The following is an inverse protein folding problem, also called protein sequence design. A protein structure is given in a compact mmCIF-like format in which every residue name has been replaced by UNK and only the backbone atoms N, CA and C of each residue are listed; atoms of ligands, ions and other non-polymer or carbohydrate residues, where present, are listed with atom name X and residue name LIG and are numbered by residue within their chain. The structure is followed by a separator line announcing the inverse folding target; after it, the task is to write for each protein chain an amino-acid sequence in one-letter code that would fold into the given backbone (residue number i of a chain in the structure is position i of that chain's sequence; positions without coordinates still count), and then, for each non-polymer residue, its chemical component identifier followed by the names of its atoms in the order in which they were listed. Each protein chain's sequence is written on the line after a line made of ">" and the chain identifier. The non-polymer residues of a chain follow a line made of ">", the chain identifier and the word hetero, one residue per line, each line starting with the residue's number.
data_IF_282233583603
#
_entry.id   IF_282233583603
#
_cell.length_a   1.000
_cell.length_b   1.000
_cell.length_c   1.000
_cell.angle_alpha   90.00
_cell.angle_beta   90.00
_cell.angle_gamma   90.00
#
_symmetry.space_group_name_H-M   'P 1'
#
loop_
_entity.id
_entity.type
_entity.pdbx_description
1 polymer ?
#
# COMPACT_ATOMS: atom_id res chain seq x y z
N UNK A 1 11.26 -8.68 -26.41
CA UNK A 1 9.90 -9.54 -25.75
C UNK A 1 9.91 -10.31 -23.81
N UNK A 2 11.06 -10.77 -24.68
CA UNK A 2 10.99 -12.03 -22.62
C UNK A 2 12.32 -11.14 -21.70
N UNK A 3 13.20 -10.16 -22.16
CA UNK A 3 13.77 -9.57 -21.40
C UNK A 3 13.27 -8.81 -20.69
N UNK A 4 12.27 -7.62 -21.09
CA UNK A 4 11.89 -6.51 -20.88
C UNK A 4 10.23 -6.44 -19.92
N UNK A 5 9.61 -7.75 -20.36
CA UNK A 5 9.07 -8.55 -19.06
C UNK A 5 9.51 -8.98 -18.08
N UNK A 6 10.76 -9.29 -17.96
CA UNK A 6 11.80 -9.94 -16.97
C UNK A 6 12.19 -7.92 -16.05
N UNK A 7 12.44 -7.21 -16.96
CA UNK A 7 12.77 -5.89 -16.28
C UNK A 7 11.46 -4.92 -15.76
N UNK A 8 10.17 -4.97 -16.01
CA UNK A 8 9.18 -4.44 -15.16
C UNK A 8 9.31 -5.37 -14.09
N UNK A 9 8.89 -6.93 -14.05
CA UNK A 9 8.47 -7.92 -13.01
C UNK A 9 9.70 -7.56 -12.38
N UNK A 10 10.93 -7.43 -12.23
CA UNK A 10 11.98 -6.80 -11.20
C UNK A 10 11.63 -6.05 -10.68
N UNK A 11 11.20 -4.45 -11.35
CA UNK A 11 11.05 -3.53 -10.83
C UNK A 11 9.82 -3.62 -9.57
N UNK A 12 8.53 -4.16 -10.07
CA UNK A 12 7.91 -4.38 -9.14
C UNK A 12 7.68 -5.25 -7.86
N UNK A 13 8.73 -6.39 -8.43
CA UNK A 13 9.06 -6.88 -6.95
C UNK A 13 10.33 -6.58 -5.97
N UNK A 14 10.94 -4.97 -6.76
CA UNK A 14 11.57 -3.94 -5.99
C UNK A 14 10.60 -3.41 -5.07
N UNK A 15 10.04 -2.48 -5.77
CA UNK A 15 8.61 -1.62 -5.24
C UNK A 15 7.74 -2.64 -4.68
N UNK A 16 7.56 -3.70 -4.43
CA UNK A 16 6.93 -4.53 -3.23
C UNK A 16 7.66 -4.92 -1.98
N UNK A 17 8.80 -5.45 -2.40
CA UNK A 17 10.00 -5.63 -1.31
C UNK A 17 9.77 -3.80 -0.29
N UNK A 18 10.12 -2.90 -1.30
CA UNK A 18 10.44 -1.70 -0.49
C UNK A 18 8.86 -1.09 -0.12
N UNK A 19 7.76 -1.19 -0.14
CA UNK A 19 6.53 -1.07 0.19
C UNK A 19 5.81 -1.91 1.48
N UNK A 20 6.86 -3.29 1.42
CA UNK A 20 6.74 -4.19 2.10
C UNK A 20 7.72 -3.84 3.89
N UNK A 21 8.63 -3.01 3.70
CA UNK A 21 9.64 -2.59 4.27
C UNK A 21 9.02 -1.18 5.44
N UNK A 22 8.56 -1.08 4.50
CA UNK A 22 7.68 0.57 4.93
C UNK A 22 6.30 -0.07 5.36
N UNK A 23 5.53 -0.85 5.63
CA UNK A 23 4.60 -1.11 6.10
C UNK A 23 4.66 -1.64 7.53
N UNK A 24 6.27 -2.47 7.80
CA UNK A 24 6.51 -2.85 9.11
C UNK A 24 6.81 -1.74 10.08
N UNK A 25 7.21 -0.52 8.70
CA UNK A 25 7.38 0.61 9.61
C UNK A 25 6.25 1.29 9.92
N UNK A 26 5.51 1.29 9.46
CA UNK A 26 4.23 1.88 10.23
C UNK A 26 3.29 0.89 11.37
N UNK A 27 3.69 0.77 11.51
CA UNK A 27 3.54 0.05 12.80
C UNK A 27 4.91 0.45 13.93
N UNK A 28 6.05 0.17 13.72
CA UNK A 28 6.99 0.12 14.64
C UNK A 28 7.64 1.31 14.69
N UNK A 29 7.78 2.44 13.49
CA UNK A 29 7.55 4.03 14.16
C UNK A 29 6.93 3.95 15.14
N UNK A 30 5.69 4.32 14.93
CA UNK A 30 4.53 4.58 16.03
C UNK A 30 4.55 4.45 17.29
N UNK A 31 4.76 2.69 17.21
CA UNK A 31 5.07 2.11 18.75
C UNK A 31 6.20 2.39 19.56
N UNK A 32 7.74 2.96 18.84
CA UNK A 32 8.47 3.73 19.20
C UNK A 32 8.19 4.69 19.30
N UNK A 33 8.11 5.69 18.59
CA UNK A 33 7.52 7.09 19.13
C UNK A 33 6.00 7.84 20.32
N UNK A 34 5.37 6.42 20.64
CA UNK A 34 5.09 6.42 21.46
C UNK A 34 5.16 5.32 22.92
N UNK A 35 6.88 5.22 22.76
CA UNK A 35 7.41 5.07 24.05
C UNK A 35 7.53 3.13 23.99
N UNK A 36 6.90 2.73 23.06
CA UNK A 36 6.76 1.16 23.08
C UNK A 36 8.11 0.95 22.69
N UNK A 37 9.03 0.23 23.53
CA UNK A 37 10.44 -0.41 22.87
C UNK A 37 10.36 -1.73 22.85
N UNK A 38 8.83 -2.87 23.08
CA UNK A 38 8.72 -4.36 22.92
C UNK A 38 9.60 -4.75 21.78
N UNK A 39 10.21 -5.82 22.04
CA UNK A 39 10.62 -6.69 20.74
C UNK A 39 9.54 -7.21 19.84
N UNK A 40 9.51 -6.90 19.00
CA UNK A 40 8.58 -7.16 17.98
C UNK A 40 8.78 -8.60 17.31
N UNK A 41 7.40 -9.39 17.55
CA UNK A 41 8.24 -11.16 16.48
C UNK A 41 8.33 -10.27 15.21
N UNK A 42 8.89 -11.48 14.66
CA UNK A 42 9.08 -11.27 12.93
C UNK A 42 7.98 -11.57 12.17
N UNK A 43 7.71 -11.40 11.40
CA UNK A 43 6.87 -11.49 10.18
C UNK A 43 6.96 -12.29 9.31
N UNK A 44 5.88 -13.03 8.66
CA UNK A 44 6.71 -14.37 7.77
C UNK A 44 6.76 -13.67 6.25
N UNK A 45 8.44 -13.86 5.73
CA UNK A 45 8.39 -13.21 4.00
C UNK A 45 7.49 -14.16 3.22
N UNK A 46 7.57 -15.06 3.77
CA UNK A 46 6.44 -15.80 2.43
C UNK A 46 5.81 -15.66 1.57
N UNK A 47 4.49 -15.12 2.49
CA UNK A 47 3.77 -14.13 1.76
C UNK A 47 3.98 -12.86 0.41
N UNK A 48 5.43 -12.67 1.29
CA UNK A 48 5.22 -11.59 0.23
C UNK A 48 5.59 -12.00 -1.31
N UNK A 49 6.53 -13.32 -1.08
CA UNK A 49 6.92 -14.05 -2.24
C UNK A 49 5.95 -14.39 -2.95
N UNK A 50 4.79 -14.99 -2.56
CA UNK A 50 3.74 -15.09 -3.50
C UNK A 50 2.98 -13.94 -3.94
N UNK A 51 3.31 -12.80 -2.98
CA UNK A 51 2.38 -11.67 -3.94
C UNK A 51 3.27 -11.17 -5.05
N UNK A 52 4.43 -11.29 -4.89
CA UNK A 52 5.39 -10.85 -6.10
C UNK A 52 5.25 -11.88 -7.35
N UNK A 53 4.92 -12.71 -6.97
CA UNK A 53 4.69 -14.01 -8.33
C UNK A 53 3.42 -13.51 -9.17
N UNK A 54 2.44 -13.59 -8.29
CA UNK A 54 0.74 -12.86 -9.00
C UNK A 54 1.12 -11.75 -9.70
N UNK A 55 1.51 -10.90 -8.82
CA UNK A 55 1.85 -9.56 -9.76
C UNK A 55 2.95 -9.39 -11.04
N UNK A 56 3.41 -10.05 -11.09
CA UNK A 56 4.47 -10.32 -12.02
C UNK A 56 3.49 -11.04 -13.34
N UNK A 57 2.67 -11.72 -13.12
CA UNK A 57 1.81 -12.09 -14.16
C UNK A 57 0.71 -10.96 -14.44
N UNK A 58 0.28 -10.33 -13.60
CA UNK A 58 -1.00 -9.40 -14.08
C UNK A 58 -0.23 -7.97 -15.47
N UNK A 59 1.32 -8.09 -15.18
CA UNK A 59 2.25 -7.27 -16.33
C UNK A 59 2.15 -7.91 -17.68
N UNK A 60 2.35 -9.09 -17.47
CA UNK A 60 2.52 -9.93 -18.88
C UNK A 60 1.83 -10.18 -19.39
N UNK A 61 2.43 -9.37 -21.12
CA UNK A 61 1.40 -8.38 -22.10
C UNK A 61 1.71 -7.18 -22.28
N UNK A 62 2.24 -6.44 -21.81
CA UNK A 62 2.25 -4.82 -22.03
C UNK A 62 3.50 -4.43 -22.86
N UNK A 63 3.37 -3.43 -23.34
CA UNK A 63 4.04 -2.45 -24.22
C UNK A 63 5.48 -2.04 -24.05
N UNK A 64 6.63 -2.55 -24.83
CA UNK A 64 7.98 -1.82 -23.93
C UNK A 64 8.05 -0.77 -23.60
N UNK A 65 7.31 0.46 -24.56
CA UNK A 65 7.34 1.69 -23.91
C UNK A 65 6.67 2.61 -22.72
N UNK A 66 5.82 1.71 -22.61
CA UNK A 66 5.23 1.87 -21.04
C UNK A 66 6.03 1.36 -20.00
N UNK A 67 6.18 -0.18 -20.39
CA UNK A 67 7.20 -0.78 -19.00
C UNK A 67 8.54 0.17 -18.70
N UNK A 68 8.82 1.03 -19.82
CA UNK A 68 10.12 1.71 -19.88
C UNK A 68 9.75 3.17 -18.57
N UNK A 69 8.87 3.19 -19.28
CA UNK A 69 8.49 4.66 -18.62
C UNK A 69 8.28 4.75 -16.79
N UNK A 70 7.54 3.31 -16.17
CA UNK A 70 6.68 2.97 -15.05
C UNK A 70 8.02 3.03 -14.45
N UNK A 71 9.63 1.86 -15.08
CA UNK A 71 9.84 1.58 -14.08
C UNK A 71 11.34 2.74 -14.02
N UNK A 72 11.13 3.58 -14.77
CA UNK A 72 11.87 5.00 -14.39
C UNK A 72 11.47 6.11 -13.42
N UNK A 73 10.11 6.18 -13.48
CA UNK A 73 9.30 7.15 -12.43
C UNK A 73 9.84 5.93 -11.05
N UNK A 74 9.31 4.67 -11.15
CA UNK A 74 9.36 4.11 -9.29
C UNK A 74 10.98 4.01 -9.27
N UNK A 75 11.83 4.33 -10.09
CA UNK A 75 13.49 4.45 -10.13
C UNK A 75 13.86 5.30 -9.48
N UNK A 76 12.87 6.69 -9.87
CA UNK A 76 13.35 8.08 -9.06
C UNK A 76 12.34 8.72 -7.85
N UNK A 77 11.60 7.87 -7.40
CA UNK A 77 11.41 7.80 -6.14
C UNK A 77 12.22 7.01 -5.13
N UNK A 78 11.86 5.61 -5.13
CA UNK A 78 13.41 5.31 -4.43
C UNK A 78 14.62 5.97 -3.89
N UNK A 79 14.79 6.57 -5.19
CA UNK A 79 16.38 7.54 -4.65
C UNK A 79 16.28 8.51 -3.86
N UNK A 80 14.87 8.71 -3.63
CA UNK A 80 14.77 9.96 -2.02
C UNK A 80 14.59 10.99 -2.98
N UNK A 81 14.27 11.27 -4.29
CA UNK A 81 13.86 12.76 -4.77
C UNK A 81 12.62 13.21 -4.90
N UNK A 82 11.44 12.25 -4.57
CA UNK A 82 10.36 12.29 -4.58
C UNK A 82 9.86 11.46 -3.60
N UNK A 83 9.03 11.92 -2.87
CA UNK A 83 8.04 11.13 -1.69
C UNK A 83 7.09 10.07 -3.09
N UNK A 84 6.42 8.79 -2.55
CA UNK A 84 5.80 7.68 -2.98
C UNK A 84 4.90 8.57 -3.91
N UNK A 85 4.04 9.50 -3.35
CA UNK A 85 3.36 10.56 -4.06
C UNK A 85 3.79 10.82 -5.09
N UNK A 86 5.00 12.08 -5.17
CA UNK A 86 5.66 12.44 -5.94
C UNK A 86 5.49 11.68 -7.71
N UNK A 87 6.05 10.11 -7.20
CA UNK A 87 6.51 9.08 -8.31
C UNK A 87 5.05 8.77 -9.02
N UNK A 88 4.21 8.48 -8.15
CA UNK A 88 2.62 7.75 -8.59
C UNK A 88 2.40 9.40 -9.82
N UNK A 89 2.12 10.30 -9.16
CA UNK A 89 1.71 11.98 -9.89
C UNK A 89 2.82 11.49 -11.38
N UNK A 90 4.21 11.39 -11.49
CA UNK A 90 4.88 11.62 -12.95
C UNK A 90 4.75 10.14 -13.34
N UNK A 91 4.45 9.20 -12.99
CA UNK A 91 3.87 7.92 -13.85
C UNK A 91 3.03 8.42 -14.65
N UNK A 92 1.94 9.07 -13.63
CA UNK A 92 0.83 9.49 -15.27
C UNK A 92 0.94 10.55 -15.75
N UNK A 93 1.81 11.45 -16.04
CA UNK A 93 2.55 12.67 -16.73
C UNK A 93 3.12 12.71 -17.57
N UNK A 94 3.97 11.20 -17.85
CA UNK A 94 4.82 10.61 -18.56
C UNK A 94 4.48 10.15 -20.06
N UNK A 95 2.81 9.85 -19.60
CA UNK A 95 2.26 8.49 -19.99
C UNK A 95 0.50 9.18 -20.84
N UNK A 96 1.12 10.47 -21.68
CA UNK A 96 -0.08 10.92 -22.94
C UNK A 96 -0.70 10.51 -23.91
N UNK A 97 -1.21 9.93 -24.13
CA UNK A 97 -2.23 9.11 -25.19
C UNK A 97 -3.27 9.58 -24.76
N UNK A 98 -3.53 10.20 -26.24
CA UNK A 98 -5.41 10.26 -26.20
C UNK A 98 -6.09 8.99 -26.93
N UNK A 99 -6.02 8.34 -26.48
CA UNK A 99 -7.06 7.04 -26.95
C UNK A 99 -8.00 7.00 -25.91
N UNK A 100 -9.64 6.23 -26.52
CA UNK A 100 -10.61 6.03 -25.88
C UNK A 100 -10.30 4.63 -25.07
N UNK A 101 -9.60 4.32 -24.97
CA UNK A 101 -9.22 2.97 -24.13
C UNK A 101 -7.82 3.52 -23.44
N UNK A 102 -7.89 3.16 -21.79
CA UNK A 102 -6.82 3.25 -20.96
C UNK A 102 -5.74 2.99 -21.93
N UNK A 103 -4.72 3.80 -22.17
CA UNK A 103 -3.48 3.21 -22.50
C UNK A 103 -2.83 2.17 -21.95
N UNK A 104 -2.02 1.58 -22.32
CA UNK A 104 -0.91 -0.17 -21.64
C UNK A 104 -0.73 0.57 -20.85
N UNK A 105 0.11 1.45 -20.59
CA UNK A 105 0.79 2.39 -19.50
C UNK A 105 -0.05 2.63 -18.80
N UNK A 106 -1.29 3.22 -18.60
CA UNK A 106 -2.23 3.70 -17.65
C UNK A 106 -3.07 2.38 -16.76
N UNK A 107 -3.00 1.44 -17.71
CA UNK A 107 -3.18 -0.11 -16.74
C UNK A 107 -2.27 -0.64 -15.80
N UNK A 108 -0.96 -0.48 -16.70
CA UNK A 108 0.21 -0.72 -15.85
C UNK A 108 0.47 -0.10 -14.57
N UNK A 109 0.33 1.28 -14.71
CA UNK A 109 0.57 1.92 -13.38
C UNK A 109 -0.48 1.56 -12.40
N UNK A 110 -1.95 1.33 -12.97
CA UNK A 110 -2.68 1.33 -11.67
C UNK A 110 -2.74 -0.43 -11.13
N UNK A 111 -1.90 -1.04 -11.70
CA UNK A 111 -1.68 -2.45 -11.20
C UNK A 111 -0.33 -2.60 -10.08
N UNK A 112 0.64 -1.80 -11.06
CA UNK A 112 1.76 -1.16 -9.76
C UNK A 112 1.20 -0.74 -8.86
N UNK A 113 0.77 0.51 -9.16
CA UNK A 113 0.00 1.50 -7.62
C UNK A 113 -0.79 -0.01 -6.55
N UNK A 114 -2.01 -0.49 -6.70
CA UNK A 114 -2.99 -1.62 -6.23
C UNK A 114 -1.55 -2.33 -5.89
N UNK A 115 -0.57 -2.94 -6.34
CA UNK A 115 0.08 -4.52 -5.61
C UNK A 115 1.07 -3.50 -5.02
N UNK A 116 2.01 -2.81 -5.53
CA UNK A 116 2.95 -1.94 -4.40
C UNK A 116 2.51 -1.64 -3.24
N UNK A 117 0.66 -0.77 -2.75
CA UNK A 117 0.19 -0.63 -1.58
C UNK A 117 -0.60 -1.97 -0.99
N UNK A 118 -1.06 -2.93 -1.71
CA UNK A 118 -0.92 -4.00 -0.79
C UNK A 118 0.15 -4.66 -0.02
N UNK A 119 1.31 -4.58 -1.03
CA UNK A 119 2.55 -5.41 0.11
C UNK A 119 2.59 -4.01 1.38
N UNK A 120 2.31 -3.12 0.97
CA UNK A 120 2.45 -2.20 2.22
C UNK A 120 0.94 -2.34 3.32
N UNK A 121 -0.04 -2.60 3.10
CA UNK A 121 -0.93 -2.77 4.00
C UNK A 121 -0.62 -4.59 4.93
N UNK A 122 -0.58 -5.47 3.80
CA UNK A 122 -0.48 -6.69 4.06
C UNK A 122 0.67 -7.03 5.14
N UNK A 123 1.87 -5.72 5.13
CA UNK A 123 3.43 -6.01 5.62
C UNK A 123 2.70 -5.40 7.38
N UNK A 124 2.31 -4.32 6.65
CA UNK A 124 1.59 -3.28 8.21
C UNK A 124 0.43 -4.41 9.15
N UNK A 125 -0.51 -4.81 8.23
CA UNK A 125 -1.66 -6.01 9.43
C UNK A 125 -0.74 -6.46 10.04
N UNK A 126 0.07 -7.90 8.84
CA UNK A 126 0.68 -8.88 10.23
C UNK A 126 1.88 -8.48 11.24
N UNK A 127 2.24 -6.81 10.79
CA UNK A 127 3.44 -6.60 11.91
C UNK A 127 2.54 -5.92 13.33
N UNK A 128 0.77 -6.03 12.95
CA UNK A 128 0.42 -5.33 13.61
C UNK A 128 -0.83 -6.17 14.75
N UNK A 129 -0.24 -7.39 13.93
CA UNK A 129 -1.23 -8.40 14.32
C UNK A 129 0.14 -9.27 15.62
N UNK A 130 1.21 -9.00 15.08
CA UNK A 130 2.36 -9.49 15.98
C UNK A 130 2.54 -8.26 17.17
N UNK A 131 2.46 -7.20 17.10
CA UNK A 131 2.23 -5.88 17.71
C UNK A 131 1.24 -6.04 18.83
N UNK A 132 -0.19 -6.89 18.63
CA UNK A 132 -1.13 -6.84 19.45
C UNK A 132 -0.98 -7.96 20.61
N UNK A 133 0.40 -8.85 20.35
CA UNK A 133 0.37 -9.83 21.23
C UNK A 133 1.18 -9.64 22.50
N UNK A 134 2.09 -8.21 22.39
CA UNK A 134 2.55 -7.81 23.25
C UNK A 134 2.28 -6.26 23.74
N UNK A 135 1.59 -5.62 22.86
CA UNK A 135 1.03 -4.45 23.02
C UNK A 135 -0.66 -4.38 23.60
N UNK A 136 -0.78 -4.71 24.65
CA UNK A 136 -2.29 -4.97 25.07
C UNK A 136 -3.19 -3.22 24.49
N UNK A 137 -4.76 -3.82 24.12
CA UNK A 137 -5.06 -2.71 23.61
C UNK A 137 -4.96 -1.89 21.86
N UNK A 138 -4.07 -2.26 21.57
CA UNK A 138 -3.38 -2.00 20.03
C UNK A 138 -5.23 -2.34 18.92
N UNK A 139 -5.24 -0.94 18.91
CA UNK A 139 -6.23 -1.22 17.99
C UNK A 139 -5.69 -0.46 16.27
N UNK A 140 -6.24 -0.71 15.44
CA UNK A 140 -6.47 -0.08 13.91
C UNK A 140 -7.19 0.71 13.53
N UNK A 141 -6.54 1.67 12.77
CA UNK A 141 -7.64 3.29 12.54
C UNK A 141 -7.66 3.16 11.01
N UNK A 142 -8.75 3.18 10.24
CA UNK A 142 -8.84 3.36 8.78
C UNK A 142 -8.38 4.74 8.30
N UNK A 143 -7.43 5.01 7.31
CA UNK A 143 -7.24 6.40 7.07
C UNK A 143 -7.41 6.42 5.23
N UNK A 144 -8.15 7.83 5.19
CA UNK A 144 -8.49 7.99 3.98
C UNK A 144 -7.08 8.63 3.35
N UNK A 145 -6.42 8.63 1.91
CA UNK A 145 -5.66 8.68 1.89
C UNK A 145 -5.97 10.14 0.60
N UNK A 146 -4.94 10.45 -0.33
CA UNK A 146 -5.07 12.12 -0.49
C UNK A 146 -5.99 11.66 -2.11
N UNK A 147 -6.88 10.79 -2.48
CA UNK A 147 -7.38 10.97 -3.50
C UNK A 147 -8.04 12.04 -4.02
N UNK A 148 -7.65 12.11 -5.60
CA UNK A 148 -8.47 13.37 -5.97
C UNK A 148 -10.03 12.92 -6.51
N UNK A 149 -10.04 11.74 -6.57
CA UNK A 149 -11.82 11.26 -6.72
C UNK A 149 -12.06 10.21 -5.80
N UNK A 150 -12.24 11.03 -4.34
CA UNK A 150 -12.31 9.45 -3.19
C UNK A 150 -13.59 9.12 -3.19
N UNK A 151 -13.82 7.85 -3.27
CA UNK A 151 -15.06 6.91 -3.07
C UNK A 151 -15.62 7.28 -1.93
N UNK A 152 -17.17 7.55 -1.77
CA UNK A 152 -17.62 7.94 -0.40
C UNK A 152 -17.46 7.47 0.67
N UNK A 153 -17.86 5.83 0.09
CA UNK A 153 -17.73 4.70 1.08
C UNK A 153 -16.40 4.65 1.73
N UNK A 154 -15.10 5.16 1.35
CA UNK A 154 -13.84 5.13 1.60
C UNK A 154 -13.55 6.21 2.61
N UNK A 155 -14.22 7.57 2.11
CA UNK A 155 -14.54 8.81 2.91
C UNK A 155 -14.96 8.26 4.48
N UNK A 156 -16.17 7.68 4.04
CA UNK A 156 -17.14 7.11 5.33
C UNK A 156 -16.63 6.10 6.16
N UNK A 157 -15.37 5.39 5.75
CA UNK A 157 -14.49 4.85 6.71
C UNK A 157 -13.21 5.25 7.04
N UNK A 158 -13.29 6.82 6.70
CA UNK A 158 -11.79 7.52 7.37
C UNK A 158 -12.25 7.35 9.20
N UNK A 159 -11.22 7.44 9.83
CA UNK A 159 -11.17 7.47 11.16
C UNK A 159 -12.24 6.25 12.20
N UNK A 160 -12.57 5.15 10.79
CA UNK A 160 -12.71 3.72 11.68
C UNK A 160 -12.11 2.82 12.51
N UNK A 161 -12.47 3.16 13.80
CA UNK A 161 -11.75 2.10 14.20
C UNK A 161 -12.03 0.86 14.39
N UNK A 162 -10.89 -0.49 14.47
CA UNK A 162 -11.44 -1.89 14.69
C UNK A 162 -9.87 -2.52 15.80
N UNK A 163 -10.65 -3.68 16.41
CA UNK A 163 -9.43 -4.21 17.30
C UNK A 163 -8.43 -5.18 15.86
N UNK A 164 -7.52 -5.20 16.03
CA UNK A 164 -6.46 -5.67 14.88
C UNK A 164 -6.26 -7.11 14.50
N UNK A 165 -7.22 -7.83 14.49
CA UNK A 165 -7.99 -9.19 14.04
C UNK A 165 -9.40 -8.83 13.52
N UNK A 166 -10.04 -7.59 13.46
CA UNK A 166 -11.30 -7.62 13.15
C UNK A 166 -11.37 -6.62 11.89
N UNK A 167 -12.23 -6.78 10.55
CA UNK A 167 -12.56 -6.50 9.72
C UNK A 167 -13.06 -5.17 9.76
N UNK A 168 -13.11 -4.17 9.09
CA UNK A 168 -13.38 -2.87 8.68
C UNK A 168 -14.36 -2.91 7.52
N UNK A 169 -15.96 -1.83 7.91
CA UNK A 169 -16.78 -2.49 7.27
C UNK A 169 -16.85 -1.11 6.06
N UNK A 170 -16.57 -1.60 4.54
CA UNK A 170 -16.02 -0.53 3.58
C UNK A 170 -16.85 -0.67 2.96
N UNK A 171 -17.63 -0.07 2.07
CA UNK A 171 -18.96 0.41 0.99
C UNK A 171 -19.83 -1.20 1.33
N UNK A 172 -20.33 -1.80 2.12
CA UNK A 172 -20.80 -3.09 2.27
C UNK A 172 -20.39 -4.17 2.03
N UNK A 173 -18.36 -3.79 2.46
CA UNK A 173 -18.06 -4.93 2.10
C UNK A 173 -16.93 -5.39 3.45
N UNK A 174 -16.38 -6.43 4.29
CA UNK A 174 -15.96 -6.51 5.38
C UNK A 174 -13.99 -6.46 4.58
N UNK A 175 -12.93 -5.74 5.15
CA UNK A 175 -11.79 -5.47 4.42
C UNK A 175 -10.70 -5.41 5.55
N UNK A 176 -9.53 -6.67 6.14
CA UNK A 176 -8.85 -6.40 7.01
C UNK A 176 -8.19 -5.25 7.19
N UNK A 177 -7.58 -4.49 5.87
CA UNK A 177 -7.14 -3.30 5.59
C UNK A 177 -6.97 -3.22 4.23
N UNK A 178 -7.02 -1.99 3.54
CA UNK A 178 -7.19 -0.99 2.26
C UNK A 178 -6.45 -1.89 1.07
N UNK A 179 -6.88 -2.11 0.08
CA UNK A 179 -6.69 -3.01 -1.02
C UNK A 179 -5.97 -4.97 -0.75
N UNK A 180 -7.19 -5.09 0.62
CA UNK A 180 -7.41 -6.26 0.97
C UNK A 180 -7.78 -6.77 -0.42
N UNK A 181 -6.83 -8.30 -0.89
CA UNK A 181 -7.56 -9.36 -1.71
C UNK A 181 -8.97 -9.62 -1.89
N UNK A 182 -9.25 -9.80 -0.23
CA UNK A 182 -10.82 -10.59 -0.08
C UNK A 182 -11.82 -9.45 -0.25
N UNK A 183 -11.48 -8.49 -1.00
CA UNK A 183 -12.33 -7.14 -1.41
C UNK A 183 -12.77 -6.52 -2.57
N UNK A 184 -13.73 -6.50 -3.47
CA UNK A 184 -13.87 -6.24 -4.68
C UNK A 184 -13.03 -5.39 -5.54
N UNK A 185 -12.87 -5.46 -6.71
CA UNK A 185 -11.58 -4.99 -7.35
C UNK A 185 -12.54 -2.97 -7.07
N UNK A 186 -13.85 -2.87 -7.38
CA UNK A 186 -14.23 -1.89 -7.39
C UNK A 186 -14.02 -0.97 -6.01
N UNK A 187 -13.99 -1.58 -5.09
CA UNK A 187 -13.38 -1.25 -3.59
C UNK A 187 -12.03 -1.30 -3.45
N UNK A 188 -11.25 -1.78 -3.61
CA UNK A 188 -9.63 -2.18 -3.72
C UNK A 188 -8.88 -1.67 -4.82
N UNK A 189 -9.04 -1.60 -6.29
CA UNK A 189 -8.46 -1.38 -6.87
C UNK A 189 -7.83 0.33 -7.25
N UNK A 190 -6.62 0.64 -6.93
CA UNK A 190 -7.00 2.37 -7.29
C UNK A 190 -6.86 2.72 -5.91
N UNK A 191 -7.02 2.30 -4.76
CA UNK A 191 -7.28 2.87 -3.49
C UNK A 191 -6.29 3.81 -3.15
N UNK A 192 -6.24 4.55 -2.10
CA UNK A 192 -4.86 5.03 -1.97
C UNK A 192 -4.93 5.18 -0.09
N UNK A 193 -6.55 4.86 0.17
CA UNK A 193 -6.46 4.56 1.39
C UNK A 193 -5.27 4.07 2.63
N UNK A 194 -5.04 3.87 3.92
CA UNK A 194 -3.93 3.17 4.42
C UNK A 194 -4.31 2.91 6.03
N UNK A 195 -3.73 2.20 6.80
CA UNK A 195 -4.20 1.73 8.32
C UNK A 195 -2.94 2.33 9.03
N UNK A 196 -3.34 2.80 10.32
CA UNK A 196 -2.32 3.41 11.15
C UNK A 196 -2.95 2.11 12.78
N UNK A 197 -1.80 2.10 13.38
CA UNK A 197 -1.95 1.89 14.94
C UNK A 197 -2.59 2.67 15.80
N UNK A 198 -3.40 2.30 16.58
CA UNK A 198 -3.92 3.27 17.42
C UNK A 198 -4.19 2.86 18.97
N UNK A 199 -4.24 3.87 20.23
CA UNK A 199 -4.72 3.25 21.18
C UNK A 199 -5.31 4.13 21.87
N UNK A 200 -6.23 3.82 22.76
CA UNK A 200 -6.96 4.71 23.21
C UNK A 200 -6.16 6.01 24.24
N UNK A 201 -5.19 5.77 24.65
CA UNK A 201 -4.59 6.80 25.01
C UNK A 201 -3.55 7.72 24.26
N UNK A 202 -3.72 7.92 22.85
CA UNK A 202 -3.14 8.40 21.92
C UNK A 202 -4.23 9.50 21.33
N UNK A 203 -5.14 9.05 21.66
CA UNK A 203 -6.72 9.99 20.73
C UNK A 203 -6.42 10.35 19.29
N UNK A 204 -7.19 11.09 18.66
CA UNK A 204 -7.49 11.07 16.86
C UNK A 204 -5.55 11.33 16.48
N UNK A 205 -5.15 13.16 17.46
CA UNK A 205 -3.95 13.59 16.81
C UNK A 205 -3.47 13.59 17.32
N UNK A 206 -2.86 12.55 18.09
CA UNK A 206 -1.44 11.59 18.10
C UNK A 206 -1.38 10.66 17.60
N UNK A 207 -2.26 9.97 17.26
CA UNK A 207 -2.20 8.72 16.34
C UNK A 207 -1.97 8.94 14.65
N UNK A 208 -2.50 9.93 14.49
CA UNK A 208 -2.01 10.47 12.96
C UNK A 208 -1.00 11.60 13.24
N UNK A 209 -0.30 11.82 13.74
CA UNK A 209 0.81 12.49 14.15
C UNK A 209 1.92 11.31 13.84
N UNK A 210 1.64 10.30 14.87
CA UNK A 210 2.67 9.40 14.81
C UNK A 210 2.99 8.89 13.09
N UNK A 211 1.97 8.52 13.09
CA UNK A 211 1.98 7.73 11.46
C UNK A 211 2.38 8.70 10.55
N UNK A 212 2.04 9.94 10.07
CA UNK A 212 2.68 11.15 9.63
C UNK A 212 3.80 11.23 9.30
N UNK A 213 4.84 10.59 10.65
CA UNK A 213 6.59 10.18 10.61
C UNK A 213 7.10 9.12 9.84
N UNK A 214 6.28 8.46 9.12
CA UNK A 214 6.55 7.39 8.55
C UNK A 214 6.47 7.42 6.84
#
# INVERSE_FOLDING_TARGET
>A
MRELATGLGADIRQAQRDMWEHGVEMTDLPLRQAGIYQAMPLIDSQLLLVMQDYSVDLVTGLTRDASRKIGLEISRGLMGQKTPYDVMQAVGESLDDKGIFPSIARRAETIVRTEAGRALETAAQARREKAAEVVPGLKKQWMHGTSRVPRISHLAAHGQLQDVDKPFAVGGEMLMYPRDPAGSAKNTVNCSCYTIPWKDEWGEGMAERLAAAV
#
